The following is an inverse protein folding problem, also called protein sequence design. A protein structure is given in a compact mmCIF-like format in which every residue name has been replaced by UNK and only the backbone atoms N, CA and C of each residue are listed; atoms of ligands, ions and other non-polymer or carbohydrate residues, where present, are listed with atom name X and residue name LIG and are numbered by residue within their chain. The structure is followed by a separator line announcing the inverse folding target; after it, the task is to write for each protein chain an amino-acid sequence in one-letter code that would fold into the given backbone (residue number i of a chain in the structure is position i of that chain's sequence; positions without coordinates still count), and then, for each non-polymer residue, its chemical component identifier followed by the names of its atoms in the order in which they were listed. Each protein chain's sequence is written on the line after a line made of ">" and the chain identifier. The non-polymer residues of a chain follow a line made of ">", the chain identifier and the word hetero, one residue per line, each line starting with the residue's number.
data_IF_462970122680
#
_entry.id   IF_462970122680
#
_cell.length_a   1.000
_cell.length_b   1.000
_cell.length_c   1.000
_cell.angle_alpha   90.00
_cell.angle_beta   90.00
_cell.angle_gamma   90.00
#
_symmetry.space_group_name_H-M   'P 1'
#
loop_
_entity.id
_entity.type
_entity.pdbx_description
1 polymer ?
#
# COMPACT_ATOMS: atom_id res chain seq x y z
N UNK A 1 11.25 -31.84 24.67
CA UNK A 1 10.39 -31.56 23.35
C UNK A 1 9.39 -30.47 23.69
N UNK A 2 8.31 -29.27 23.04
CA UNK A 2 7.24 -29.32 23.49
C UNK A 2 6.16 -30.57 22.70
N UNK A 3 4.96 -30.92 23.27
CA UNK A 3 3.97 -31.34 22.72
C UNK A 3 3.60 -31.49 21.91
N UNK A 4 2.95 -32.22 20.89
CA UNK A 4 1.71 -31.37 19.69
C UNK A 4 0.75 -30.45 19.63
N UNK A 5 0.09 -30.72 20.84
CA UNK A 5 -1.02 -30.17 21.58
C UNK A 5 -0.87 -28.61 22.01
N UNK A 6 0.46 -28.26 21.89
CA UNK A 6 1.21 -26.76 22.15
C UNK A 6 1.31 -26.22 21.38
N UNK A 7 1.27 -26.68 19.93
CA UNK A 7 1.36 -26.27 18.63
C UNK A 7 -0.02 -25.18 18.50
N UNK A 8 -1.23 -26.31 18.92
CA UNK A 8 -2.97 -25.73 18.20
C UNK A 8 -2.89 -24.53 19.34
N UNK A 9 -2.84 -24.30 21.10
CA UNK A 9 -2.77 -23.65 21.63
C UNK A 9 -2.32 -21.64 20.89
N UNK A 10 -1.12 -21.86 20.60
CA UNK A 10 0.08 -21.19 20.21
C UNK A 10 -0.92 -20.16 18.82
N UNK A 11 -1.92 -20.62 18.02
CA UNK A 11 -2.26 -19.91 17.06
C UNK A 11 -3.46 -18.67 17.44
N UNK A 12 -3.95 -19.16 18.80
CA UNK A 12 -4.77 -17.97 19.15
C UNK A 12 -3.80 -16.84 20.73
N UNK A 13 -2.82 -16.97 20.58
CA UNK A 13 -2.35 -16.45 21.40
C UNK A 13 -1.14 -14.87 20.70
N UNK A 14 -1.49 -13.95 21.22
CA UNK A 14 -1.23 -12.47 20.46
C UNK A 14 0.48 -12.63 21.23
N UNK A 15 1.30 -12.42 19.87
CA UNK A 15 2.68 -12.70 20.26
C UNK A 15 3.17 -11.99 21.19
N UNK A 16 2.46 -10.99 21.35
CA UNK A 16 3.11 -10.20 23.24
C UNK A 16 2.91 -11.53 24.13
N UNK A 17 1.88 -12.36 24.31
CA UNK A 17 1.82 -13.53 25.41
C UNK A 17 3.33 -14.31 25.39
N UNK A 18 3.01 -14.70 23.88
CA UNK A 18 4.22 -15.84 23.54
C UNK A 18 5.68 -14.98 24.04
N UNK A 19 5.85 -13.66 24.11
CA UNK A 19 6.99 -12.98 24.06
C UNK A 19 7.09 -13.07 26.01
N UNK A 20 6.52 -13.44 26.63
CA UNK A 20 6.72 -13.38 27.80
C UNK A 20 7.42 -14.76 28.84
N UNK A 21 6.96 -15.65 27.63
CA UNK A 21 7.38 -17.24 27.66
C UNK A 21 8.76 -17.82 26.88
N UNK A 22 8.89 -17.17 25.64
CA UNK A 22 10.30 -17.40 24.96
C UNK A 22 11.33 -16.01 25.09
N UNK A 23 10.98 -15.06 25.47
CA UNK A 23 11.57 -14.20 25.49
C UNK A 23 11.73 -12.88 24.37
N UNK A 24 12.48 -11.63 24.13
CA UNK A 24 12.14 -10.56 23.41
C UNK A 24 12.26 -10.73 22.08
N UNK A 25 12.63 -11.74 21.69
CA UNK A 25 13.22 -12.78 20.02
C UNK A 25 12.95 -13.91 20.39
N UNK A 26 12.02 -13.85 19.63
CA UNK A 26 11.44 -15.87 19.59
C UNK A 26 11.26 -16.23 17.55
N UNK A 27 11.40 -17.44 17.83
CA UNK A 27 10.65 -17.55 16.19
C UNK A 27 9.88 -18.45 16.58
N UNK A 28 8.80 -18.50 15.46
CA UNK A 28 7.56 -19.19 15.52
C UNK A 28 7.23 -19.33 14.03
N UNK A 29 6.55 -20.79 13.94
CA UNK A 29 5.90 -21.12 12.95
C UNK A 29 4.34 -21.04 12.73
N UNK A 30 4.08 -20.08 11.49
CA UNK A 30 2.62 -19.67 10.79
C UNK A 30 2.66 -20.40 9.82
N UNK A 31 1.58 -21.52 9.68
CA UNK A 31 1.15 -22.54 9.16
C UNK A 31 2.95 -22.92 8.17
N UNK A 32 3.14 -22.83 7.44
CA UNK A 32 4.11 -23.66 6.30
C UNK A 32 5.24 -22.68 6.42
N UNK A 33 5.26 -21.00 7.33
CA UNK A 33 6.12 -20.35 7.23
C UNK A 33 7.03 -19.84 8.53
N UNK A 34 8.01 -19.96 8.91
CA UNK A 34 8.59 -19.56 10.00
C UNK A 34 8.78 -17.99 10.26
N UNK A 35 8.47 -17.28 11.10
CA UNK A 35 8.22 -15.96 11.25
C UNK A 35 9.24 -15.95 12.63
N UNK A 36 9.93 -14.59 12.48
CA UNK A 36 10.94 -13.91 13.67
C UNK A 36 10.20 -12.78 14.28
N UNK A 37 9.85 -13.22 15.82
CA UNK A 37 9.03 -12.12 16.13
C UNK A 37 10.14 -11.53 17.25
N UNK A 38 10.36 -9.99 16.94
CA UNK A 38 11.22 -9.38 17.72
C UNK A 38 9.92 -8.17 18.64
N UNK A 39 9.90 -8.67 20.14
CA UNK A 39 8.97 -8.29 20.70
C UNK A 39 9.17 -6.61 21.88
N UNK A 40 10.53 -6.25 22.27
CA UNK A 40 11.20 -5.33 23.08
C UNK A 40 11.83 -4.39 21.81
N UNK A 41 11.78 -3.08 22.03
CA UNK A 41 12.53 -1.91 21.38
C UNK A 41 13.50 -2.13 21.01
N UNK A 42 14.73 -2.56 21.74
CA UNK A 42 15.70 -3.21 21.95
C UNK A 42 16.18 -3.89 20.65
N UNK A 43 15.53 -4.95 20.43
CA UNK A 43 15.23 -6.22 19.15
C UNK A 43 15.11 -5.56 18.23
N UNK A 44 14.11 -4.94 18.40
CA UNK A 44 13.29 -4.05 17.24
C UNK A 44 14.33 -3.24 16.51
N UNK A 45 15.16 -2.23 17.48
CA UNK A 45 16.30 -1.34 16.91
C UNK A 45 17.75 -2.27 16.68
N UNK A 46 17.82 -3.26 16.94
CA UNK A 46 19.00 -4.84 16.38
C UNK A 46 18.60 -4.76 15.36
N UNK A 47 17.49 -5.11 14.88
CA UNK A 47 17.26 -5.58 13.26
C UNK A 47 16.81 -4.43 12.25
N UNK A 48 16.02 -3.67 12.96
CA UNK A 48 15.75 -2.09 12.05
C UNK A 48 16.79 -1.50 11.71
N UNK A 49 17.82 -1.48 12.33
CA UNK A 49 18.71 -0.44 12.70
C UNK A 49 20.13 -0.67 11.90
N UNK A 50 20.42 -1.85 13.37
CA UNK A 50 22.03 -2.58 13.44
C UNK A 50 22.15 -3.70 12.05
N UNK A 51 21.08 -4.06 11.68
CA UNK A 51 21.20 -4.56 10.64
C UNK A 51 20.31 -5.36 9.63
N UNK A 52 19.79 -4.02 9.43
CA UNK A 52 18.88 -3.29 8.43
C UNK A 52 19.10 -3.75 7.13
N UNK A 53 20.26 -3.50 6.30
CA UNK A 53 20.65 -4.34 5.45
C UNK A 53 20.31 -5.45 4.91
N UNK A 54 20.32 -6.38 6.07
CA UNK A 54 19.87 -7.97 5.77
C UNK A 54 18.34 -8.16 6.07
N UNK A 55 17.84 -7.33 6.81
CA UNK A 55 16.83 -7.46 7.22
C UNK A 55 15.43 -6.58 6.39
N UNK A 56 16.08 -5.27 5.67
CA UNK A 56 15.19 -4.88 4.53
C UNK A 56 14.61 -5.24 3.70
N UNK A 57 14.58 -6.90 3.38
CA UNK A 57 13.25 -7.57 2.62
C UNK A 57 11.72 -7.37 3.27
N UNK A 58 11.31 -7.41 2.27
CA UNK A 58 9.67 -7.72 2.53
C UNK A 58 8.83 -8.19 2.39
N UNK A 59 7.60 -8.71 3.14
CA UNK A 59 6.90 -9.93 2.94
C UNK A 59 5.88 -9.45 2.03
N UNK A 60 6.04 -9.73 1.09
CA UNK A 60 4.34 -9.53 -0.04
C UNK A 60 3.85 -10.34 -0.20
N UNK A 61 2.32 -10.34 -0.50
CA UNK A 61 1.57 -11.28 -0.46
C UNK A 61 1.51 -12.18 -1.93
N UNK A 62 1.19 -13.20 -2.48
CA UNK A 62 1.70 -13.84 -3.75
C UNK A 62 0.58 -13.47 -4.37
N UNK A 63 -0.26 -12.73 -4.33
CA UNK A 63 -1.26 -11.88 -5.42
C UNK A 63 -0.59 -11.08 -6.26
N UNK A 64 0.40 -10.21 -5.65
CA UNK A 64 1.61 -9.47 -5.91
C UNK A 64 2.08 -9.83 -6.88
N UNK A 65 2.71 -10.77 -6.89
CA UNK A 65 3.63 -10.93 -8.03
C UNK A 65 2.78 -11.57 -8.90
N UNK A 66 1.72 -11.71 -8.93
CA UNK A 66 0.94 -12.13 -10.35
C UNK A 66 -0.02 -10.77 -10.85
N UNK A 67 0.13 -9.40 -10.51
CA UNK A 67 -0.11 -8.41 -11.18
C UNK A 67 1.15 -8.48 -12.07
N UNK A 68 0.57 -8.02 -13.34
CA UNK A 68 1.38 -7.47 -14.36
C UNK A 68 2.25 -6.32 -14.06
N UNK A 69 3.51 -6.41 -14.53
CA UNK A 69 4.37 -4.76 -14.16
C UNK A 69 4.71 -4.67 -13.14
N UNK A 70 4.11 -5.61 -11.60
CA UNK A 70 4.31 -5.85 -10.39
C UNK A 70 6.13 -5.55 -10.56
N UNK A 71 6.71 -7.24 -11.01
CA UNK A 71 8.13 -7.66 -10.87
C UNK A 71 8.62 -6.29 -11.42
N UNK A 72 8.36 -5.72 -12.36
CA UNK A 72 9.01 -4.78 -13.11
C UNK A 72 9.23 -3.56 -11.61
N UNK A 73 8.24 -3.13 -11.45
CA UNK A 73 7.49 -1.82 -10.48
C UNK A 73 8.67 -1.74 -9.40
N UNK A 74 9.20 -0.81 -9.74
CA UNK A 74 10.37 -0.50 -8.59
C UNK A 74 10.25 -0.88 -7.16
N UNK A 75 9.10 -0.13 -6.77
CA UNK A 75 8.54 -0.34 -5.30
C UNK A 75 8.53 -1.60 -5.01
N UNK A 76 7.98 -2.85 -5.62
CA UNK A 76 7.96 -3.77 -5.72
C UNK A 76 9.68 -4.82 -5.70
N UNK A 77 10.50 -4.64 -6.72
CA UNK A 77 11.45 -4.60 -7.04
C UNK A 77 12.42 -4.78 -5.57
N UNK A 78 11.66 -3.27 -5.17
CA UNK A 78 13.16 -3.21 -4.15
C UNK A 78 12.38 -3.83 -2.90
N UNK A 79 10.97 -4.21 -2.09
CA UNK A 79 11.16 -5.34 -0.95
C UNK A 79 11.51 -7.00 -1.95
N UNK A 80 11.67 -7.24 -3.24
CA UNK A 80 12.79 -8.75 -2.91
C UNK A 80 13.38 -8.94 -1.98
N UNK A 81 14.41 -9.90 -2.21
CA UNK A 81 14.88 -10.80 -1.28
C UNK A 81 16.36 -9.74 -1.45
N UNK A 82 16.79 -9.26 -1.82
CA UNK A 82 18.40 -8.96 -1.88
C UNK A 82 17.83 -7.00 -2.31
N UNK A 83 18.35 -6.01 -1.26
CA UNK A 83 19.05 -4.82 -1.08
C UNK A 83 19.78 -4.48 -2.27
N UNK A 84 19.34 -4.49 -3.88
CA UNK A 84 20.03 -4.34 -5.04
C UNK A 84 20.59 -2.89 -4.95
N UNK A 85 21.20 -2.44 -5.80
CA UNK A 85 21.39 -0.42 -6.11
C UNK A 85 20.02 -0.01 -6.66
N UNK A 86 19.30 -0.91 -6.99
CA UNK A 86 17.65 -0.84 -7.93
C UNK A 86 17.05 0.16 -6.45
N UNK A 87 17.25 -0.66 -5.50
CA UNK A 87 16.18 -0.08 -3.83
C UNK A 87 16.55 1.07 -4.11
N UNK A 88 17.74 1.00 -3.64
CA UNK A 88 18.18 2.74 -3.64
C UNK A 88 17.73 3.81 -4.00
N UNK A 89 18.06 3.43 -5.73
CA UNK A 89 18.07 4.29 -6.39
C UNK A 89 16.04 4.66 -6.42
N UNK A 90 15.14 3.74 -6.51
CA UNK A 90 14.10 3.79 -6.65
C UNK A 90 13.40 4.34 -5.09
N UNK A 91 13.72 4.02 -4.21
CA UNK A 91 13.69 4.81 -2.95
C UNK A 91 14.23 6.67 -2.95
N UNK A 92 15.52 6.70 -3.34
CA UNK A 92 16.03 8.17 -3.79
C UNK A 92 15.02 8.48 -4.37
N UNK A 93 14.36 8.15 -5.96
CA UNK A 93 13.32 8.56 -6.54
C UNK A 93 12.46 9.45 -5.81
N UNK A 94 11.46 7.96 -5.50
CA UNK A 94 10.18 8.46 -4.59
C UNK A 94 10.65 9.43 -3.31
N UNK A 95 11.35 9.31 -2.46
CA UNK A 95 11.67 10.45 -1.09
C UNK A 95 12.75 11.55 -2.03
N UNK A 96 12.84 11.82 -2.67
CA UNK A 96 13.08 13.07 -3.57
C UNK A 96 12.02 13.70 -4.50
N UNK A 97 11.22 12.75 -4.54
CA UNK A 97 9.88 13.15 -5.51
C UNK A 97 8.86 13.44 -4.27
N UNK A 98 9.19 13.02 -3.03
CA UNK A 98 8.53 13.81 -1.77
C UNK A 98 8.96 14.54 -1.08
N UNK A 99 10.19 14.99 -1.73
CA UNK A 99 10.94 16.20 -1.09
C UNK A 99 11.22 17.53 -1.72
N UNK A 100 10.99 16.93 -2.95
CA UNK A 100 10.63 18.27 -4.00
C UNK A 100 9.23 19.07 -4.07
N UNK A 101 8.37 17.65 -3.58
CA UNK A 101 7.05 18.38 -3.10
C UNK A 101 6.88 18.85 -1.70
N UNK A 102 8.20 19.47 -0.71
CA UNK A 102 8.13 20.32 0.91
C UNK A 102 7.78 21.49 -0.21
N UNK A 103 7.81 21.67 -1.00
CA UNK A 103 7.50 23.17 -1.31
C UNK A 103 5.42 23.40 -1.95
N UNK A 104 5.27 22.44 -1.99
CA UNK A 104 3.68 22.21 -1.95
C UNK A 104 2.93 22.10 -0.75
N UNK A 105 3.83 21.92 0.27
CA UNK A 105 3.64 22.28 1.82
C UNK A 105 2.18 23.13 1.86
N UNK A 106 2.78 24.14 1.21
CA UNK A 106 2.29 26.11 1.17
C UNK A 106 0.72 25.64 1.10
N UNK A 107 0.31 24.73 -0.28
CA UNK A 107 -0.78 24.54 -0.84
C UNK A 107 -1.66 23.06 -0.64
N UNK A 108 -0.68 22.18 0.09
CA UNK A 108 -1.26 21.31 0.30
C UNK A 108 -2.32 21.19 2.14
N UNK A 109 -1.90 22.24 2.24
CA UNK A 109 -2.61 22.70 3.65
C UNK A 109 -4.66 23.00 3.18
N UNK A 110 -4.32 24.15 1.95
CA UNK A 110 -5.47 24.12 1.63
C UNK A 110 -6.61 23.21 0.73
N UNK A 111 -5.64 22.17 -0.04
CA UNK A 111 -6.24 21.16 -0.30
C UNK A 111 -7.13 20.37 1.07
N UNK A 112 -5.99 19.64 1.79
CA UNK A 112 -6.52 19.10 3.02
C UNK A 112 -7.90 19.69 3.60
N UNK A 113 -7.59 21.06 4.03
CA UNK A 113 -9.19 21.47 4.50
C UNK A 113 -10.45 21.22 3.94
N UNK A 114 -10.53 21.54 2.12
CA UNK A 114 -10.87 21.13 1.65
C UNK A 114 -11.82 19.66 1.57
N UNK A 115 -10.99 19.11 1.59
CA UNK A 115 -11.62 17.51 1.84
C UNK A 115 -12.02 17.45 3.17
N UNK A 116 -11.60 18.27 4.43
CA UNK A 116 -11.89 17.62 5.85
C UNK A 116 -13.24 18.52 5.50
N UNK A 117 -13.31 20.09 5.57
CA UNK A 117 -14.82 20.37 5.18
C UNK A 117 -15.68 19.73 4.46
N UNK A 118 -15.80 19.21 3.03
CA UNK A 118 -16.66 18.04 2.41
C UNK A 118 -16.44 16.81 3.51
N UNK A 119 -16.20 16.35 4.42
CA UNK A 119 -16.14 15.51 4.98
C UNK A 119 -17.10 15.87 6.32
N UNK A 120 -16.56 17.20 6.73
CA UNK A 120 -17.93 17.38 7.78
C UNK A 120 -19.14 17.92 7.13
N UNK A 121 -19.35 18.59 6.01
CA UNK A 121 -20.73 18.82 5.60
C UNK A 121 -21.45 17.42 5.04
N UNK A 122 -20.87 16.00 4.88
CA UNK A 122 -21.76 15.31 4.67
C UNK A 122 -21.95 14.50 6.03
N UNK A 123 -20.88 14.77 7.50
CA UNK A 123 -21.75 14.46 8.62
C UNK A 123 -22.61 15.12 9.33
N UNK A 124 -22.58 16.40 9.02
CA UNK A 124 -23.90 17.57 9.30
C UNK A 124 -24.93 17.05 8.67
N UNK A 125 -25.20 16.98 7.13
CA UNK A 125 -25.95 16.49 6.42
C UNK A 125 -26.65 15.09 6.75
N UNK A 126 -25.85 14.66 7.55
CA UNK A 126 -26.48 13.24 8.15
C UNK A 126 -26.85 12.98 9.49
N UNK A 127 -27.32 14.45 10.01
CA UNK A 127 -27.10 14.37 11.87
C UNK A 127 -28.64 13.65 12.22
N UNK A 128 -28.93 12.94 12.66
CA UNK A 128 -29.47 12.16 12.88
C UNK A 128 -29.66 10.53 13.14
N UNK A 129 -28.57 10.41 11.43
CA UNK A 129 -29.04 8.83 11.21
C UNK A 129 -27.40 8.08 11.36
N UNK A 130 -27.51 7.13 11.24
CA UNK A 130 -26.29 6.07 11.40
C UNK A 130 -25.78 6.17 10.60
N UNK A 131 -24.23 6.40 10.76
CA UNK A 131 -23.29 6.65 9.44
C UNK A 131 -21.91 5.22 10.40
N UNK A 132 -21.77 4.66 9.04
CA UNK A 132 -20.31 4.41 9.12
C UNK A 132 -19.42 4.60 9.16
N UNK A 133 -18.23 5.48 10.15
CA UNK A 133 -17.44 6.01 10.64
C UNK A 133 -16.32 5.32 9.77
N UNK A 134 -16.23 4.02 9.84
CA UNK A 134 -15.17 3.48 8.74
C UNK A 134 -15.09 3.81 7.16
N UNK A 135 -15.83 4.09 7.27
CA UNK A 135 -16.35 4.19 5.60
C UNK A 135 -15.72 5.43 5.28
N UNK A 136 -16.35 6.45 6.28
CA UNK A 136 -16.15 7.92 5.94
C UNK A 136 -14.93 8.52 5.90
N UNK A 137 -14.03 7.47 6.77
CA UNK A 137 -12.62 7.94 7.04
C UNK A 137 -11.83 6.97 6.27
N UNK A 138 -12.03 6.32 5.90
CA UNK A 138 -11.56 5.68 4.23
C UNK A 138 -11.71 6.41 3.22
N UNK A 139 -12.89 7.01 3.48
CA UNK A 139 -13.21 7.64 1.60
C UNK A 139 -11.98 9.07 1.86
N UNK A 140 -12.42 9.57 3.02
CA UNK A 140 -11.87 10.88 3.42
C UNK A 140 -9.96 10.48 3.41
N UNK A 141 -9.12 9.75 3.96
CA UNK A 141 -7.83 9.07 3.91
C UNK A 141 -7.83 9.16 2.29
N UNK A 142 -8.32 8.45 1.48
CA UNK A 142 -8.32 7.77 0.17
C UNK A 142 -8.22 9.28 -0.51
N UNK A 143 -8.83 10.15 -0.40
CA UNK A 143 -9.13 11.39 -1.14
C UNK A 143 -7.83 12.47 -0.40
N UNK A 144 -7.92 12.65 0.31
CA UNK A 144 -6.45 13.19 0.98
C UNK A 144 -5.32 12.70 0.11
N UNK A 145 -5.01 11.68 0.22
CA UNK A 145 -3.97 11.06 -0.84
C UNK A 145 -4.24 11.52 -2.41
N UNK A 146 -5.53 11.31 -2.84
CA UNK A 146 -5.54 11.35 -4.35
C UNK A 146 -5.38 12.87 -4.49
N UNK A 147 -6.08 13.98 -3.41
CA UNK A 147 -5.89 15.22 -3.86
C UNK A 147 -4.14 15.60 -3.73
N UNK A 148 -3.50 14.72 -2.50
CA UNK A 148 -2.04 15.33 -2.79
C UNK A 148 -1.56 14.97 -3.91
N UNK A 149 -1.64 13.78 -4.43
CA UNK A 149 -0.88 12.87 -5.91
C UNK A 149 -1.59 13.67 -7.33
N UNK A 150 -3.04 14.29 -7.57
CA UNK A 150 -3.56 14.23 -8.19
C UNK A 150 -4.44 15.06 -8.60
N UNK A 151 -4.50 15.72 -7.30
CA UNK A 151 -5.42 17.12 -7.12
C UNK A 151 -6.71 17.02 -7.11
N UNK A 152 -7.26 15.53 -7.17
CA UNK A 152 -8.75 15.20 -7.37
C UNK A 152 -9.18 14.40 -6.35
N UNK A 153 -10.31 14.49 -5.97
CA UNK A 153 -10.67 13.57 -4.95
C UNK A 153 -11.26 12.22 -6.23
N UNK A 154 -10.58 11.09 -5.58
CA UNK A 154 -11.26 9.31 -6.18
C UNK A 154 -12.61 9.09 -5.84
N UNK A 155 -13.34 9.25 -4.33
CA UNK A 155 -13.94 8.63 -3.86
C UNK A 155 -14.78 9.49 -3.13
N UNK A 156 -16.38 9.13 -3.48
CA UNK A 156 -17.57 10.09 -3.48
C UNK A 156 -18.14 9.52 -1.86
N UNK A 157 -18.77 10.15 -1.29
CA UNK A 157 -19.12 9.96 0.55
C UNK A 157 -20.55 8.61 0.33
N UNK A 158 -20.17 8.02 -0.89
CA UNK A 158 -21.51 7.36 -1.26
C UNK A 158 -20.97 6.11 -1.70
N UNK A 159 -22.10 4.76 -2.28
CA UNK A 159 -21.16 3.87 -3.04
C UNK A 159 -21.11 4.75 -4.70
N UNK A 160 -19.56 3.81 -4.60
CA UNK A 160 -19.05 3.64 -6.26
C UNK A 160 -17.96 2.98 -6.36
N UNK A 161 -18.11 2.30 -7.98
CA UNK A 161 -16.97 1.11 -8.63
C UNK A 161 -15.72 1.54 -7.89
N UNK A 162 -15.53 2.86 -7.80
CA UNK A 162 -13.79 2.79 -7.08
C UNK A 162 -13.91 2.83 -5.89
N UNK A 163 -14.97 3.11 -4.82
CA UNK A 163 -15.07 2.86 -3.90
C UNK A 163 -15.06 1.07 -3.56
N UNK A 164 -15.76 0.53 -4.21
CA UNK A 164 -15.83 -1.13 -3.87
C UNK A 164 -14.65 -1.71 -4.66
N UNK A 165 -13.84 -0.59 -5.95
CA UNK A 165 -12.44 -1.36 -5.95
C UNK A 165 -11.19 -1.10 -4.87
N UNK A 166 -11.32 0.23 -4.45
CA UNK A 166 -10.19 0.32 -3.30
C UNK A 166 -10.36 -0.31 -2.05
N UNK A 167 -11.75 -0.76 -1.89
CA UNK A 167 -11.76 -1.84 -0.86
C UNK A 167 -11.52 -3.61 -0.84
N UNK A 168 -11.67 -3.72 -2.43
CA UNK A 168 -11.32 -5.14 -3.04
C UNK A 168 -9.31 -5.46 -2.94
N UNK A 169 -9.01 -4.35 -3.27
CA UNK A 169 -7.47 -4.14 -3.19
C UNK A 169 -6.86 -4.18 -1.85
N UNK A 170 -7.80 -3.13 -1.11
CA UNK A 170 -7.14 -3.53 0.40
C UNK A 170 -7.39 -4.48 0.92
N UNK A 171 -8.07 -5.81 0.79
CA UNK A 171 -8.69 -6.99 1.43
C UNK A 171 -7.78 -7.74 0.63
N UNK A 172 -7.27 -7.89 -0.58
CA UNK A 172 -6.46 -8.96 -1.11
C UNK A 172 -4.65 -8.16 -0.42
N UNK A 173 -4.51 -6.69 0.34
CA UNK A 173 -3.18 -6.90 0.60
C UNK A 173 -2.72 -7.04 1.88
N UNK A 174 -3.92 -6.82 2.87
CA UNK A 174 -3.81 -6.73 3.99
C UNK A 174 -4.32 -8.57 4.63
N UNK A 175 -4.77 -9.35 3.68
CA UNK A 175 -4.92 -10.66 4.08
C UNK A 175 -4.12 -12.05 3.19
N UNK A 176 -3.40 -12.48 3.54
CA UNK A 176 -2.71 -13.46 3.44
C UNK A 176 -3.26 -14.58 2.57
N UNK A 177 -3.34 -15.12 1.56
CA UNK A 177 -3.93 -16.23 0.83
C UNK A 177 -3.42 -17.68 1.32
N UNK A 178 -4.40 -18.60 1.21
CA UNK A 178 -3.43 -19.74 1.13
C UNK A 178 -2.08 -20.12 1.46
N UNK A 179 -1.75 -19.59 -0.57
CA UNK A 179 -0.63 -19.68 -0.86
C UNK A 179 0.42 -19.01 -0.15
N UNK A 180 0.22 -17.97 0.72
CA UNK A 180 0.85 -17.24 1.15
C UNK A 180 1.47 -17.75 2.60
N UNK A 181 0.36 -18.93 3.45
CA UNK A 181 0.48 -19.64 4.44
C UNK A 181 1.70 -21.00 4.05
N UNK A 182 0.90 -21.20 3.21
CA UNK A 182 1.42 -22.56 2.86
C UNK A 182 1.99 -22.83 1.39
N UNK A 183 3.58 -22.56 1.54
CA UNK A 183 4.53 -22.58 0.07
C UNK A 183 4.36 -23.77 -0.83
N UNK A 184 3.89 -24.77 -0.84
CA UNK A 184 3.75 -25.86 -1.12
C UNK A 184 2.41 -26.22 -2.28
N UNK A 185 1.45 -25.55 -1.52
CA UNK A 185 0.05 -25.02 -2.60
C UNK A 185 0.77 -24.24 -4.18
N UNK A 186 1.77 -23.19 -3.91
CA UNK A 186 1.94 -22.47 -5.03
C UNK A 186 2.57 -23.15 -5.95
N UNK A 187 2.71 -24.48 -6.62
CA UNK A 187 2.94 -25.16 -7.56
C UNK A 187 1.32 -25.49 -8.27
N UNK A 188 -0.07 -25.46 -7.48
CA UNK A 188 -1.25 -25.80 -7.85
C UNK A 188 -1.87 -24.58 -7.95
N UNK A 189 -1.21 -23.13 -7.69
CA UNK A 189 -2.21 -21.97 -7.87
C UNK A 189 -2.02 -21.47 -9.18
N UNK A 190 -3.00 -21.88 -9.99
CA UNK A 190 -3.21 -21.25 -11.51
C UNK A 190 -4.51 -20.22 -11.31
N UNK A 191 -5.18 -20.11 -10.55
CA UNK A 191 -6.11 -18.83 -10.54
C UNK A 191 -5.41 -17.20 -10.52
N UNK A 192 -4.78 -17.30 -9.22
CA UNK A 192 -4.07 -16.31 -8.80
C UNK A 192 -3.82 -15.24 -10.09
N UNK A 193 -2.94 -15.92 -11.17
CA UNK A 193 -2.81 -14.96 -12.32
C UNK A 193 -3.75 -14.40 -12.83
N UNK A 194 -5.04 -14.94 -13.16
CA UNK A 194 -6.01 -14.39 -13.59
C UNK A 194 -6.66 -13.04 -12.23
N UNK A 195 -6.66 -13.56 -11.43
CA UNK A 195 -6.90 -12.39 -10.64
C UNK A 195 -6.28 -10.94 -10.12
N UNK A 196 -4.80 -11.45 -10.80
CA UNK A 196 -4.12 -10.36 -10.73
C UNK A 196 -4.22 -9.59 -12.08
N UNK A 197 -4.45 -10.38 -13.39
CA UNK A 197 -4.54 -9.22 -14.61
C UNK A 197 -5.88 -8.59 -14.29
N UNK A 198 -6.99 -9.06 -13.40
CA UNK A 198 -8.37 -8.36 -13.72
C UNK A 198 -7.72 -6.64 -12.55
N UNK A 199 -7.53 -7.08 -11.33
CA UNK A 199 -7.08 -6.48 -10.70
C UNK A 199 -6.38 -5.36 -11.09
N UNK A 200 -4.97 -5.35 -11.71
CA UNK A 200 -4.33 -4.80 -12.92
C UNK A 200 -4.99 -4.11 -13.71
N UNK A 201 -6.35 -4.40 -14.45
CA UNK A 201 -7.05 -3.61 -15.42
C UNK A 201 -7.43 -2.71 -14.69
N UNK A 202 -8.51 -3.12 -13.60
CA UNK A 202 -9.62 -2.59 -12.66
C UNK A 202 -8.67 -1.35 -11.89
N UNK A 203 -7.43 -1.37 -11.42
CA UNK A 203 -6.55 -0.48 -11.08
C UNK A 203 -5.83 0.58 -12.43
N UNK A 204 -5.66 0.14 -13.71
CA UNK A 204 -5.40 0.90 -14.68
C UNK A 204 -6.25 1.13 -15.37
N UNK A 205 -7.71 1.12 -15.04
CA UNK A 205 -9.02 2.14 -15.34
C UNK A 205 -9.29 2.79 -14.33
N UNK A 206 -8.69 2.78 -13.24
CA UNK A 206 -9.42 3.67 -11.89
C UNK A 206 -8.35 5.43 -11.97
N UNK A 207 -7.28 4.99 -12.63
CA UNK A 207 -6.03 6.22 -12.98
C UNK A 207 -6.36 6.53 -14.12
N UNK A 208 -6.93 5.70 -15.48
CA UNK A 208 -6.76 6.52 -16.66
C UNK A 208 -6.85 7.47 -17.03
N UNK A 209 -8.08 7.78 -16.46
CA UNK A 209 -8.76 9.04 -16.98
C UNK A 209 -8.62 10.21 -16.20
N UNK A 210 -7.27 10.04 -15.13
CA UNK A 210 -6.77 10.99 -14.64
C UNK A 210 -5.51 11.14 -15.43
N UNK A 211 -4.63 10.38 -15.98
CA UNK A 211 -4.06 9.79 -16.81
C UNK A 211 -3.93 10.82 -17.81
N UNK A 212 -4.95 10.29 -18.88
CA UNK A 212 -5.19 10.91 -20.28
C UNK A 212 -5.48 11.87 -19.97
N UNK A 213 -6.28 13.21 -19.13
CA UNK A 213 -6.41 14.25 -18.84
C UNK A 213 -5.23 14.97 -18.40
N UNK A 214 -4.18 14.52 -17.78
CA UNK A 214 -2.82 15.10 -17.56
C UNK A 214 -2.32 15.24 -18.38
N UNK A 215 -1.67 14.04 -19.71
CA UNK A 215 -1.25 14.03 -20.80
C UNK A 215 -1.71 15.51 -21.66
N UNK A 216 -3.40 15.56 -21.89
CA UNK A 216 -3.57 15.79 -22.74
C UNK A 216 -3.11 17.73 -22.08
N UNK A 217 -2.99 18.24 -20.91
CA UNK A 217 -2.67 19.14 -20.72
C UNK A 217 -1.08 19.60 -20.78
N UNK A 218 -0.16 18.41 -20.55
CA UNK A 218 1.20 19.04 -21.07
C UNK A 218 1.57 19.60 -22.39
N UNK A 219 0.37 19.55 -23.24
CA UNK A 219 0.37 20.45 -24.66
C UNK A 219 0.14 22.25 -24.77
N UNK A 220 -1.17 22.37 -23.54
CA UNK A 220 -1.63 23.80 -23.40
C UNK A 220 -0.60 24.47 -21.98
N UNK A 221 -0.31 25.58 -22.13
CA UNK A 221 0.35 26.68 -21.57
C UNK A 221 -0.38 26.84 -20.12
N UNK A 222 -0.95 26.16 -19.47
CA UNK A 222 -2.02 26.38 -18.31
C UNK A 222 -1.05 26.88 -16.83
N UNK A 223 -0.88 27.65 -16.40
CA UNK A 223 -0.11 27.90 -15.09
C UNK A 223 -0.54 27.48 -13.96
N UNK A 224 -1.16 26.10 -13.93
CA UNK A 224 -1.33 25.52 -13.06
C UNK A 224 0.10 24.84 -12.30
N UNK A 225 0.10 24.76 -10.80
CA UNK A 225 0.91 24.31 -10.48
C UNK A 225 1.15 22.71 -10.58
N UNK A 226 2.52 22.18 -10.79
CA UNK A 226 2.63 20.82 -11.21
C UNK A 226 2.63 19.97 -9.94
N UNK A 227 1.56 18.79 -9.91
CA UNK A 227 1.51 17.64 -8.93
C UNK A 227 2.06 16.77 -9.32
N UNK A 228 2.18 15.75 -8.29
CA UNK A 228 3.23 14.54 -8.22
C UNK A 228 3.01 13.46 -9.36
N UNK A 229 1.52 13.90 -9.76
CA UNK A 229 1.49 12.69 -11.57
C UNK A 229 1.99 13.60 -12.31
N UNK A 230 2.08 14.70 -12.68
CA UNK A 230 2.66 15.45 -13.41
C UNK A 230 4.27 15.69 -13.44
N UNK A 231 5.19 15.64 -12.43
CA UNK A 231 6.39 14.97 -12.09
C UNK A 231 6.74 13.74 -12.39
N UNK A 232 5.81 12.66 -12.15
CA UNK A 232 6.10 11.17 -12.63
C UNK A 232 5.78 11.26 -14.11
N UNK A 233 4.74 11.88 -14.84
CA UNK A 233 5.09 12.12 -16.08
C UNK A 233 5.88 12.55 -17.18
N UNK A 234 6.58 13.68 -16.04
CA UNK A 234 7.30 14.71 -16.71
C UNK A 234 8.98 13.52 -16.78
N UNK A 235 8.65 12.99 -15.75
CA UNK A 235 10.34 12.06 -16.03
C UNK A 235 10.27 10.61 -16.46
N UNK A 236 9.04 10.42 -17.93
CA UNK A 236 8.80 9.65 -18.58
C UNK A 236 8.22 7.90 -17.83
N UNK A 237 7.62 7.65 -17.05
CA UNK A 237 7.44 6.79 -16.04
C UNK A 237 6.17 6.09 -17.09
N UNK A 238 6.71 4.70 -17.32
CA UNK A 238 5.41 3.60 -18.04
C UNK A 238 4.17 4.11 -16.71
N UNK A 239 2.78 4.46 -17.47
CA UNK A 239 1.66 4.74 -16.71
C UNK A 239 1.30 3.43 -15.52
N UNK A 240 2.30 1.90 -16.01
CA UNK A 240 2.11 1.10 -15.05
C UNK A 240 2.83 1.39 -13.75
N UNK A 241 3.73 1.74 -13.89
CA UNK A 241 4.60 2.39 -12.81
C UNK A 241 4.55 3.26 -12.19
N UNK A 242 3.74 4.15 -12.52
CA UNK A 242 2.97 5.29 -12.05
C UNK A 242 1.83 5.11 -11.11
N UNK A 243 0.94 4.07 -11.71
CA UNK A 243 -0.64 3.64 -10.71
C UNK A 243 0.16 2.30 -9.64
N UNK A 244 1.09 1.94 -9.96
CA UNK A 244 1.58 1.20 -8.74
C UNK A 244 2.48 2.05 -7.64
N UNK A 245 3.07 3.08 -7.75
CA UNK A 245 3.84 3.64 -6.86
C UNK A 245 2.80 4.51 -6.16
N UNK A 246 1.96 4.87 -6.73
CA UNK A 246 0.60 5.55 -5.58
C UNK A 246 -0.56 4.56 -5.27
N UNK A 247 -0.32 3.64 -5.53
CA UNK A 247 -1.11 2.22 -4.67
C UNK A 247 -0.37 1.99 -3.18
N UNK A 248 1.03 2.22 -2.83
CA UNK A 248 1.96 1.83 -2.10
C UNK A 248 2.19 2.70 -1.48
#
# INVERSE_FOLDING_TARGET
>A
MPSPIDHFQIQKQTPSCLAKIYGPLFSMRLAGRLIVVASSPATAKAILKTHDRVSSGRFLPSICYAIPATLQSYTIRSTSKECNGIFEYANYIVVDLFSSLREVESKGKVKKEKVLMETVEYLVGKEGEVVNLDDVFKTMLCNMFANVVASRNLLGYGRSLAKDLVNEIGKMMTTPGLVDLFPVLRRVDFWRKREGKILHRKVMCLWEDILKERRSRNGSSDHSAPDFSDVLLENAFPDDHICFVLMV
#
